data_IF_758893308837
#
_entry.id   IF_758893308837
#
_cell.length_a   1.000
_cell.length_b   1.000
_cell.length_c   1.000
_cell.angle_alpha   90.00
_cell.angle_beta   90.00
_cell.angle_gamma   90.00
#
_symmetry.space_group_name_H-M   'P 1'
#
loop_
_entity.id
_entity.type
_entity.pdbx_description
1 polymer ?
#
# COMPACT_ATOMS: atom_id res chain seq x y z
N UNK A 1 23.24 -1.18 -0.50
CA UNK A 1 24.79 -0.44 -0.34
C UNK A 1 24.68 -0.21 -2.46
N UNK A 2 24.96 1.27 -2.35
CA UNK A 2 24.80 2.17 -4.09
C UNK A 2 25.98 1.62 -4.69
N UNK A 3 25.38 0.36 -5.46
CA UNK A 3 26.72 -0.20 -6.48
C UNK A 3 27.39 0.67 -7.72
N UNK A 4 28.56 1.51 -7.52
CA UNK A 4 29.27 2.50 -8.53
C UNK A 4 28.88 1.86 -9.35
N UNK A 5 28.22 1.70 -10.55
CA UNK A 5 28.47 1.26 -11.57
C UNK A 5 29.36 2.27 -12.82
N UNK A 6 28.78 3.22 -12.92
CA UNK A 6 29.77 4.32 -13.83
C UNK A 6 30.91 5.35 -13.27
N UNK A 7 32.25 5.37 -13.78
CA UNK A 7 33.13 6.09 -13.26
C UNK A 7 32.99 7.25 -14.38
N UNK A 8 33.36 8.47 -14.33
CA UNK A 8 33.24 9.34 -15.72
C UNK A 8 34.69 10.56 -14.91
N UNK A 9 35.44 11.12 -15.83
CA UNK A 9 36.58 11.92 -15.24
C UNK A 9 36.27 13.46 -16.16
N UNK A 10 36.54 13.99 -15.13
CA UNK A 10 36.37 15.42 -15.16
C UNK A 10 37.26 15.70 -16.82
N UNK A 11 36.80 16.82 -17.64
CA UNK A 11 37.18 17.41 -18.79
C UNK A 11 38.57 18.15 -18.25
N UNK A 12 38.22 19.06 -17.63
CA UNK A 12 38.44 20.41 -17.36
C UNK A 12 38.93 20.75 -15.77
N UNK A 13 39.02 21.73 -15.27
CA UNK A 13 38.59 22.09 -13.93
C UNK A 13 37.29 22.93 -14.12
N UNK A 14 36.17 22.60 -13.29
CA UNK A 14 35.12 22.93 -13.11
C UNK A 14 34.74 23.73 -11.64
N UNK A 15 33.78 24.31 -12.01
CA UNK A 15 32.80 25.30 -11.07
C UNK A 15 31.85 23.98 -9.81
N UNK A 16 32.09 22.54 -10.31
CA UNK A 16 31.95 21.63 -9.21
C UNK A 16 33.02 21.12 -8.59
N UNK A 17 34.20 21.95 -8.25
CA UNK A 17 35.37 21.85 -7.84
C UNK A 17 36.08 20.68 -8.04
N UNK A 18 35.63 19.94 -9.33
CA UNK A 18 36.50 18.82 -9.49
C UNK A 18 37.71 19.18 -10.59
N UNK A 19 38.82 18.80 -10.49
CA UNK A 19 40.27 18.94 -11.44
C UNK A 19 39.84 17.92 -12.52
N UNK A 20 40.55 18.92 -13.57
CA UNK A 20 40.88 18.03 -14.85
C UNK A 20 41.81 16.53 -14.31
N UNK A 21 41.03 15.36 -15.24
CA UNK A 21 40.71 14.19 -14.73
C UNK A 21 40.60 13.63 -13.71
N UNK A 22 40.09 14.10 -12.89
CA UNK A 22 40.18 14.07 -11.59
C UNK A 22 38.34 13.05 -11.87
N UNK A 23 38.29 11.38 -11.54
CA UNK A 23 37.32 10.73 -11.17
C UNK A 23 36.28 10.94 -10.45
N UNK A 24 35.18 11.19 -11.12
CA UNK A 24 34.25 11.44 -9.92
C UNK A 24 32.81 10.07 -10.63
N UNK A 25 31.78 10.02 -9.82
CA UNK A 25 30.78 9.35 -9.55
C UNK A 25 29.53 9.68 -9.56
N UNK A 26 28.70 10.04 -11.33
CA UNK A 26 27.32 10.61 -11.09
C UNK A 26 26.41 10.08 -10.31
N UNK A 27 25.73 10.64 -9.41
CA UNK A 27 24.31 10.29 -9.07
C UNK A 27 23.12 10.94 -9.60
N UNK A 28 22.53 9.67 -9.98
CA UNK A 28 21.71 9.85 -11.29
C UNK A 28 20.45 9.37 -10.43
N UNK A 29 19.15 9.67 -10.35
CA UNK A 29 17.60 9.45 -10.19
C UNK A 29 17.59 8.63 -11.25
N UNK A 30 16.32 7.72 -10.93
CA UNK A 30 15.84 7.08 -11.73
C UNK A 30 14.99 7.96 -12.58
N UNK A 31 14.46 9.03 -12.58
CA UNK A 31 13.85 9.80 -13.43
C UNK A 31 15.14 10.88 -14.69
N UNK A 32 15.57 10.65 -14.12
CA UNK A 32 17.34 11.17 -14.66
C UNK A 32 18.13 10.35 -16.04
N UNK A 33 17.67 9.18 -16.19
CA UNK A 33 17.82 8.33 -17.46
C UNK A 33 16.49 8.70 -18.55
N UNK A 34 17.01 9.21 -20.01
CA UNK A 34 15.91 9.26 -20.82
C UNK A 34 15.32 7.87 -21.52
N UNK A 35 14.46 7.19 -21.44
CA UNK A 35 14.12 5.70 -21.59
C UNK A 35 14.36 5.13 -20.94
N UNK A 36 14.86 4.77 -19.94
CA UNK A 36 14.59 3.79 -19.05
C UNK A 36 13.23 3.64 -18.65
N UNK A 37 11.99 4.61 -18.17
CA UNK A 37 10.55 4.20 -18.06
C UNK A 37 9.71 3.56 -18.88
N UNK A 38 10.44 3.35 -20.29
CA UNK A 38 10.29 2.62 -21.31
C UNK A 38 10.45 0.86 -21.14
N UNK A 39 12.17 0.99 -20.57
CA UNK A 39 12.48 -0.35 -20.20
C UNK A 39 11.87 -1.28 -19.13
N UNK A 40 11.71 0.12 -17.64
CA UNK A 40 10.60 -0.34 -16.90
C UNK A 40 9.49 -0.96 -16.99
N UNK A 41 8.61 -0.12 -17.72
CA UNK A 41 7.19 -0.93 -18.31
C UNK A 41 7.48 -1.79 -18.83
N UNK A 42 8.25 -2.39 -19.39
CA UNK A 42 8.24 -3.85 -20.55
C UNK A 42 8.65 -4.63 -19.56
N UNK A 43 9.52 -4.49 -18.44
CA UNK A 43 9.83 -5.90 -16.92
C UNK A 43 8.90 -5.34 -15.92
N UNK A 44 8.22 -4.67 -15.59
CA UNK A 44 7.44 -3.90 -14.32
C UNK A 44 6.09 -4.51 -14.44
N UNK A 45 5.10 -5.56 -14.51
CA UNK A 45 4.17 -5.48 -14.76
C UNK A 45 3.03 -4.64 -14.10
N UNK A 46 2.61 -3.82 -14.87
CA UNK A 46 1.93 -2.41 -14.78
C UNK A 46 -0.21 -3.72 -14.10
N UNK A 47 0.13 -3.51 -12.77
CA UNK A 47 -1.92 -4.29 -12.27
C UNK A 47 -2.98 -2.94 -12.15
N UNK A 48 -3.43 -3.29 -12.98
CA UNK A 48 -4.84 -1.84 -12.97
C UNK A 48 -5.46 -2.24 -11.80
N UNK A 49 -6.56 -1.84 -11.26
CA UNK A 49 -7.31 -1.63 -10.49
C UNK A 49 -8.49 -2.86 -11.04
N UNK A 50 -9.01 -4.49 -9.81
CA UNK A 50 -9.84 -4.92 -10.18
C UNK A 50 -11.30 -4.40 -10.66
N UNK A 51 -11.96 -4.90 -11.95
CA UNK A 51 -12.98 -4.51 -12.41
C UNK A 51 -14.04 -5.83 -11.99
N UNK A 52 -15.30 -5.75 -12.35
CA UNK A 52 -16.23 -6.52 -12.68
C UNK A 52 -16.38 -7.53 -13.74
N UNK A 53 -15.34 -7.34 -13.96
CA UNK A 53 -15.36 -8.74 -15.46
C UNK A 53 -13.34 -8.56 -15.55
N UNK A 54 -12.55 -8.14 -15.01
CA UNK A 54 -11.34 -7.91 -14.56
C UNK A 54 -10.59 -8.07 -13.79
N UNK A 55 -9.61 -9.52 -13.49
CA UNK A 55 -8.77 -9.44 -12.37
C UNK A 55 -7.91 -7.77 -12.25
N UNK A 56 -7.44 -7.40 -11.30
CA UNK A 56 -6.68 -6.45 -10.92
C UNK A 56 -6.55 -6.35 -9.68
N UNK A 57 -5.88 -5.52 -9.17
CA UNK A 57 -5.40 -4.94 -8.07
C UNK A 57 -6.44 -4.10 -6.76
N UNK A 58 -6.71 -4.47 -5.95
CA UNK A 58 -8.35 -3.98 -4.87
C UNK A 58 -7.72 -2.47 -4.14
N UNK A 59 -8.35 -1.71 -4.29
CA UNK A 59 -7.83 -0.03 -3.83
C UNK A 59 -7.82 -0.44 -2.37
N UNK A 60 -7.17 0.59 -1.81
CA UNK A 60 -6.95 0.69 -0.73
C UNK A 60 -8.30 0.75 0.73
N UNK A 61 -9.49 1.46 -0.43
CA UNK A 61 -10.86 2.47 0.16
C UNK A 61 -11.09 0.40 0.22
N UNK A 62 -11.46 -0.34 -0.54
CA UNK A 62 -12.05 -1.52 -0.63
C UNK A 62 -11.87 -2.51 0.46
N UNK A 63 -10.15 -2.49 0.21
CA UNK A 63 -9.49 -3.98 1.20
C UNK A 63 -9.99 -3.62 2.42
N UNK A 64 -9.87 -1.86 2.94
CA UNK A 64 -10.57 -1.47 4.22
C UNK A 64 -11.80 -2.17 4.46
N UNK A 65 -12.82 -2.15 3.67
CA UNK A 65 -14.21 -3.23 3.56
C UNK A 65 -13.89 -4.61 4.08
N UNK A 66 -13.32 -4.90 3.27
CA UNK A 66 -13.16 -6.47 3.36
C UNK A 66 -12.05 -6.68 4.77
N UNK A 67 -11.11 -5.63 5.02
CA UNK A 67 -10.91 -6.15 6.95
C UNK A 67 -11.80 -5.61 7.77
N UNK A 68 -12.72 -5.41 7.65
CA UNK A 68 -13.83 -4.94 8.57
C UNK A 68 -14.90 -5.81 8.56
N UNK A 69 -14.67 -6.71 7.24
CA UNK A 69 -15.57 -7.96 7.47
C UNK A 69 -15.16 -9.17 8.62
N UNK A 70 -15.89 -8.79 10.04
CA UNK A 70 -15.21 -10.16 10.74
C UNK A 70 -15.55 -11.50 9.98
N UNK A 71 -14.32 -12.29 9.89
CA UNK A 71 -14.52 -13.48 9.39
C UNK A 71 -15.43 -14.03 10.95
N UNK A 72 -16.12 -15.41 10.54
CA UNK A 72 -17.05 -15.95 11.47
C UNK A 72 -16.41 -16.55 12.84
N UNK A 73 -16.40 -16.75 13.50
CA UNK A 73 -17.68 -16.41 14.60
C UNK A 73 -18.08 -14.86 15.00
N UNK A 74 -19.67 -15.00 14.81
CA UNK A 74 -20.06 -13.14 15.39
C UNK A 74 -19.80 -13.86 16.46
N UNK A 75 -19.51 -12.81 17.23
CA UNK A 75 -19.97 -12.79 18.55
C UNK A 75 -21.26 -12.10 19.17
N UNK A 76 -21.27 -11.26 18.33
CA UNK A 76 -22.78 -11.05 18.39
C UNK A 76 -23.67 -9.95 17.04
N UNK A 77 -24.64 -9.98 17.53
CA UNK A 77 -25.52 -8.83 16.01
C UNK A 77 -25.69 -7.68 16.99
N UNK A 78 -25.11 -6.72 16.90
CA UNK A 78 -25.76 -4.83 17.25
C UNK A 78 -27.45 -4.82 16.77
N UNK A 79 -28.09 -4.31 17.11
CA UNK A 79 -29.66 -4.00 16.87
C UNK A 79 -29.41 -2.08 17.79
N UNK A 80 -29.80 -1.01 16.93
CA UNK A 80 -30.09 0.10 17.41
C UNK A 80 -31.70 -0.12 17.12
N UNK A 81 -32.42 0.70 18.60
CA UNK A 81 -33.56 0.64 18.63
C UNK A 81 -33.89 2.46 18.78
N UNK A 82 -35.28 2.43 18.49
CA UNK A 82 -35.41 3.76 17.88
C UNK A 82 -35.11 5.06 18.88
N UNK A 83 -34.96 4.53 20.17
CA UNK A 83 -34.28 5.23 21.37
C UNK A 83 -33.21 5.51 21.18
N UNK A 84 -32.33 5.30 20.30
CA UNK A 84 -31.08 5.16 20.60
C UNK A 84 -30.08 4.28 21.18
N UNK A 85 -30.81 3.70 21.51
CA UNK A 85 -29.92 2.08 22.83
C UNK A 85 -29.75 0.95 21.63
N UNK A 86 -28.48 0.53 21.71
CA UNK A 86 -28.03 -0.37 21.08
C UNK A 86 -28.02 -1.98 22.42
N UNK A 87 -28.32 -2.50 21.71
CA UNK A 87 -28.81 -4.22 21.80
C UNK A 87 -27.88 -5.10 21.29
N UNK A 88 -26.70 -5.86 21.83
CA UNK A 88 -26.21 -7.14 21.14
C UNK A 88 -26.66 -8.43 21.18
N UNK A 89 -27.11 -9.45 20.80
CA UNK A 89 -27.53 -10.65 20.45
C UNK A 89 -26.63 -10.94 20.50
N UNK A 90 -25.98 -12.13 21.57
CA UNK A 90 -25.13 -13.06 21.62
C UNK A 90 -25.63 -14.32 22.05
N UNK A 91 -24.62 -15.46 21.60
CA UNK A 91 -24.98 -16.83 22.31
C UNK A 91 -24.07 -17.15 23.57
N UNK A 92 -24.64 -17.63 24.40
CA UNK A 92 -23.72 -18.08 25.90
C UNK A 92 -23.27 -19.36 25.46
N UNK A 93 -22.23 -19.83 26.28
CA UNK A 93 -21.60 -20.93 26.42
C UNK A 93 -22.43 -22.17 26.18
N UNK A 94 -23.52 -22.05 27.23
CA UNK A 94 -24.68 -23.11 26.83
C UNK A 94 -25.66 -22.67 25.35
N UNK A 95 -25.03 -21.96 24.87
CA UNK A 95 -26.42 -22.06 23.36
C UNK A 95 -27.50 -21.19 23.83
N UNK A 96 -27.82 -20.65 24.63
CA UNK A 96 -28.98 -19.41 24.54
C UNK A 96 -28.88 -18.65 23.92
N UNK A 97 -29.77 -17.51 23.30
CA UNK A 97 -29.74 -16.61 23.30
C UNK A 97 -29.41 -15.31 23.73
N UNK A 98 -28.61 -14.56 24.14
CA UNK A 98 -28.70 -13.64 24.92
C UNK A 98 -28.72 -12.76 24.16
N UNK A 99 -29.62 -11.42 24.87
CA UNK A 99 -30.19 -9.74 24.35
C UNK A 99 -29.62 -8.87 25.34
N UNK A 100 -28.20 -8.27 25.19
CA UNK A 100 -27.75 -7.59 26.39
C UNK A 100 -28.11 -5.82 25.45
N UNK A 101 -28.22 -5.00 26.59
CA UNK A 101 -28.10 -3.82 26.00
C UNK A 101 -26.51 -3.13 26.36
N UNK A 102 -26.15 -2.67 25.53
CA UNK A 102 -24.43 -1.86 25.15
C UNK A 102 -24.74 -0.37 26.34
N UNK A 103 -24.39 -0.69 27.56
CA UNK A 103 -23.95 0.40 28.59
C UNK A 103 -21.92 0.93 27.97
N UNK A 104 -22.84 2.09 28.19
CA UNK A 104 -21.81 3.07 27.40
C UNK A 104 -20.70 2.67 29.06
#
# INVERSE_FOLDING_TARGET
>A
MSTKIIQLRAREDNDFGLTKDEPYYPKVGADSIAGLDSEIDKRVPKYDLATSTADGLISKEDKAKLDKLQVEPFEGLKFKSPDGSIFVLSVDNEGNAVFTKEVE
#
